data_IF_622495763106
#
_entry.id   IF_622495763106
#
_cell.length_a   1.000
_cell.length_b   1.000
_cell.length_c   1.000
_cell.angle_alpha   90.00
_cell.angle_beta   90.00
_cell.angle_gamma   90.00
#
_symmetry.space_group_name_H-M   'P 1'
#
loop_
_entity.id
_entity.type
_entity.pdbx_description
1 polymer ?
#
# COMPACT_ATOMS: atom_id res chain seq x y z
N UNK A 1 -32.45 -4.68 -7.52
CA UNK A 1 -31.17 -5.00 -8.68
C UNK A 1 -30.03 -4.16 -8.05
N UNK A 2 -29.96 -3.39 -6.65
CA UNK A 2 -28.54 -3.06 -6.38
C UNK A 2 -27.67 -3.88 -5.92
N UNK A 3 -28.22 -4.68 -5.14
CA UNK A 3 -27.66 -5.65 -4.11
C UNK A 3 -26.31 -6.85 -5.20
N UNK A 4 -26.64 -6.61 -6.19
CA UNK A 4 -26.10 -8.10 -7.43
C UNK A 4 -24.40 -7.21 -7.29
N UNK A 5 -24.57 -5.76 -7.44
CA UNK A 5 -23.26 -5.09 -7.38
C UNK A 5 -22.32 -4.43 -5.94
N UNK A 6 -23.22 -4.76 -4.56
CA UNK A 6 -22.45 -3.87 -3.74
C UNK A 6 -20.76 -4.56 -3.36
N UNK A 7 -20.10 -3.73 -3.21
CA UNK A 7 -18.69 -3.66 -3.39
C UNK A 7 -18.42 -4.15 -2.02
N UNK A 8 -17.42 -5.46 -1.81
CA UNK A 8 -17.08 -6.35 -0.82
C UNK A 8 -16.13 -5.44 0.44
N UNK A 9 -16.82 -5.91 1.64
CA UNK A 9 -15.85 -5.29 2.59
C UNK A 9 -14.50 -6.18 2.77
N UNK A 10 -14.25 -7.21 1.88
CA UNK A 10 -13.25 -7.61 2.03
C UNK A 10 -12.86 -8.04 0.28
N UNK A 11 -12.34 -6.82 -0.41
CA UNK A 11 -12.45 -6.95 -1.63
C UNK A 11 -11.05 -7.81 -1.95
N UNK A 12 -10.96 -8.53 -3.15
CA UNK A 12 -9.32 -9.05 -3.30
C UNK A 12 -9.34 -8.07 -4.34
N UNK A 13 -8.24 -7.12 -4.34
CA UNK A 13 -7.76 -6.45 -5.40
C UNK A 13 -6.82 -6.72 -6.30
N UNK A 14 -5.85 -7.63 -5.75
CA UNK A 14 -5.00 -8.20 -7.18
C UNK A 14 -5.08 -10.04 -6.56
N UNK A 15 -5.57 -10.55 -7.92
CA UNK A 15 -5.97 -11.95 -7.51
C UNK A 15 -4.64 -12.74 -8.49
N UNK A 16 -4.18 -13.24 -7.54
CA UNK A 16 -2.91 -14.81 -8.47
C UNK A 16 -2.07 -13.28 -8.41
N UNK A 17 -0.81 -13.93 -8.84
CA UNK A 17 0.46 -14.07 -9.26
C UNK A 17 0.72 -12.52 -10.40
N UNK A 18 1.53 -11.48 -9.99
CA UNK A 18 1.77 -10.15 -10.94
C UNK A 18 2.88 -9.91 -10.76
N UNK A 19 3.40 -9.19 -11.50
CA UNK A 19 4.72 -9.05 -12.19
C UNK A 19 4.61 -7.51 -11.69
N UNK A 20 5.70 -7.32 -10.23
CA UNK A 20 5.71 -5.49 -9.74
C UNK A 20 6.19 -4.56 -10.54
N UNK A 21 7.09 -5.19 -11.41
CA UNK A 21 7.82 -4.62 -12.37
C UNK A 21 7.09 -3.63 -13.20
N UNK A 22 5.45 -4.24 -13.91
CA UNK A 22 4.51 -3.41 -14.32
C UNK A 22 3.61 -2.69 -13.74
N UNK A 23 3.34 -1.28 -13.78
CA UNK A 23 2.47 -0.56 -13.04
C UNK A 23 1.06 -1.14 -13.26
N UNK A 24 0.33 -1.56 -12.37
CA UNK A 24 -1.43 -1.68 -12.25
C UNK A 24 -2.14 -0.80 -11.61
N UNK A 25 -2.76 -0.17 -11.67
CA UNK A 25 -3.65 0.64 -11.14
C UNK A 25 -5.10 0.73 -10.83
N UNK A 26 -5.84 0.39 -10.06
CA UNK A 26 -7.25 -0.12 -9.61
C UNK A 26 -8.10 0.87 -9.36
N UNK A 27 -8.82 1.00 -9.88
CA UNK A 27 -9.94 2.12 -10.29
C UNK A 27 -10.63 1.78 -9.41
N UNK A 28 -11.33 3.14 -8.70
CA UNK A 28 -12.33 3.30 -7.31
C UNK A 28 -13.49 3.75 -7.85
N UNK A 29 -13.51 4.56 -8.42
CA UNK A 29 -14.78 4.64 -9.39
C UNK A 29 -15.83 3.46 -9.64
N UNK A 30 -16.64 3.56 -9.24
CA UNK A 30 -17.67 2.35 -9.61
C UNK A 30 -18.16 2.62 -10.82
N UNK A 31 -18.44 3.84 -11.50
CA UNK A 31 -18.58 4.06 -13.14
C UNK A 31 -17.86 3.58 -13.53
N UNK A 32 -16.71 3.00 -13.65
CA UNK A 32 -15.11 2.67 -14.47
C UNK A 32 -15.69 0.91 -14.61
N UNK A 33 -15.49 0.61 -15.82
CA UNK A 33 -15.77 -1.04 -15.96
C UNK A 33 -14.15 -1.72 -15.32
N UNK A 34 -14.28 -2.47 -14.53
CA UNK A 34 -12.89 -3.03 -13.56
C UNK A 34 -12.64 -2.75 -12.78
N UNK A 35 -13.41 -1.46 -12.26
CA UNK A 35 -12.80 -0.93 -11.06
C UNK A 35 -13.41 -2.01 -9.79
N UNK A 36 -12.65 -1.71 -8.90
CA UNK A 36 -12.65 -2.50 -7.55
C UNK A 36 -13.21 -1.61 -6.08
N UNK A 37 -14.14 -1.21 -5.87
CA UNK A 37 -14.24 0.17 -4.93
C UNK A 37 -13.90 -0.36 -3.41
N UNK A 38 -12.95 0.32 -3.05
CA UNK A 38 -12.93 -0.02 -1.47
C UNK A 38 -13.85 0.60 -0.67
N UNK A 39 -14.41 -0.26 -0.07
CA UNK A 39 -15.49 0.92 0.88
C UNK A 39 -14.90 1.15 2.09
N UNK A 40 -15.14 3.02 2.23
CA UNK A 40 -14.75 3.52 3.41
C UNK A 40 -14.95 2.53 4.41
N UNK A 41 -13.89 2.45 5.20
CA UNK A 41 -13.52 2.43 6.54
C UNK A 41 -14.79 2.38 7.72
N UNK A 42 -14.94 2.04 8.57
CA UNK A 42 -16.08 2.00 9.93
C UNK A 42 -14.91 3.52 10.80
N UNK A 43 -15.74 4.38 10.83
CA UNK A 43 -15.42 5.73 11.24
C UNK A 43 -15.94 4.85 13.11
N UNK A 44 -15.20 4.32 13.97
CA UNK A 44 -15.97 4.52 15.39
C UNK A 44 -15.10 6.04 15.87
N UNK A 45 -15.81 5.91 17.62
CA UNK A 45 -15.41 7.14 17.94
C UNK A 45 -13.65 7.28 18.27
N UNK A 46 -12.91 6.52 17.82
CA UNK A 46 -11.75 6.94 17.69
C UNK A 46 -10.96 6.69 16.40
N UNK A 47 -11.54 6.66 15.61
CA UNK A 47 -11.28 6.99 13.91
C UNK A 47 -10.90 5.93 12.88
N UNK A 48 -10.10 5.83 12.06
CA UNK A 48 -10.55 4.97 11.18
C UNK A 48 -9.85 3.08 11.55
N UNK A 49 -10.51 2.85 11.02
CA UNK A 49 -9.83 1.03 11.38
C UNK A 49 -9.65 0.10 9.76
N UNK A 50 -8.47 -0.23 9.28
CA UNK A 50 -8.43 -1.20 8.20
C UNK A 50 -7.47 -2.04 8.53
N UNK A 51 -7.35 -3.20 7.13
CA UNK A 51 -6.24 -4.17 7.65
C UNK A 51 -6.08 -4.24 5.61
N UNK A 52 -4.81 -4.09 5.78
CA UNK A 52 -4.46 -4.38 4.33
C UNK A 52 -3.07 -5.44 4.83
N UNK A 53 -3.72 -6.70 3.49
CA UNK A 53 -3.02 -7.58 3.42
C UNK A 53 -2.25 -7.84 2.14
N UNK A 54 -1.03 -8.27 1.65
CA UNK A 54 0.17 -8.59 0.23
C UNK A 54 0.72 -9.96 0.80
N UNK A 55 0.87 -10.87 0.08
CA UNK A 55 1.78 -11.31 -0.34
C UNK A 55 2.66 -11.17 -1.15
N UNK A 56 4.11 -11.12 -1.10
CA UNK A 56 5.28 -10.10 -1.97
C UNK A 56 6.15 -11.56 -2.28
N UNK A 57 7.07 -11.68 -3.00
CA UNK A 57 8.16 -12.59 -3.61
C UNK A 57 9.36 -11.40 -4.13
N UNK A 58 10.21 -11.70 -3.31
CA UNK A 58 11.57 -10.85 -4.38
C UNK A 58 12.69 -11.56 -4.29
N UNK A 59 12.54 -11.47 -5.52
CA UNK A 59 13.89 -12.53 -6.31
C UNK A 59 15.02 -11.67 -6.66
N UNK A 60 15.37 -10.09 -6.45
CA UNK A 60 16.24 -9.68 -6.97
C UNK A 60 16.45 -8.25 -6.07
N UNK A 61 17.47 -7.73 -5.33
CA UNK A 61 17.55 -6.48 -4.82
C UNK A 61 18.16 -5.40 -5.71
N UNK A 62 18.92 -5.56 -6.56
CA UNK A 62 19.94 -5.25 -7.77
C UNK A 62 19.05 -4.16 -8.51
N UNK A 63 18.21 -4.43 -8.71
CA UNK A 63 16.61 -3.86 -9.43
C UNK A 63 16.37 -2.96 -8.90
N UNK A 64 16.50 -1.32 -9.47
CA UNK A 64 16.23 -0.34 -8.44
C UNK A 64 17.09 -0.09 -7.71
N UNK A 65 18.31 -0.80 -7.48
CA UNK A 65 19.06 -0.52 -5.81
C UNK A 65 18.88 0.71 -5.54
N UNK A 66 18.98 1.59 -5.82
CA UNK A 66 19.38 3.06 -5.39
C UNK A 66 18.13 3.79 -5.68
N UNK A 67 16.79 3.06 -5.70
CA UNK A 67 15.43 4.08 -5.64
C UNK A 67 14.57 3.31 -4.56
N UNK A 68 13.60 3.89 -4.25
CA UNK A 68 12.56 3.06 -3.29
C UNK A 68 11.54 2.80 -4.10
N UNK A 69 11.40 1.12 -4.08
CA UNK A 69 10.59 0.01 -4.66
C UNK A 69 9.32 0.18 -4.29
N UNK A 70 8.64 1.17 -5.42
CA UNK A 70 6.98 0.46 -5.01
C UNK A 70 6.33 -0.83 -4.71
N UNK A 71 5.63 -1.34 -3.76
CA UNK A 71 4.84 -2.26 -4.01
C UNK A 71 3.21 -1.84 -3.79
N UNK A 72 2.81 -1.10 -3.31
CA UNK A 72 1.62 -0.93 -3.44
C UNK A 72 1.35 0.75 -2.83
N UNK A 73 0.16 1.26 -2.95
CA UNK A 73 -0.23 2.87 -2.09
C UNK A 73 -1.63 2.88 -2.38
N UNK A 74 -2.61 3.64 -1.62
CA UNK A 74 -3.85 4.17 -1.85
C UNK A 74 -3.60 5.90 -1.63
N UNK A 75 -3.83 6.00 -2.63
CA UNK A 75 -3.64 7.72 -2.45
C UNK A 75 -3.90 8.42 -4.37
N UNK A 76 -2.83 9.40 -4.20
CA UNK A 76 -2.75 10.08 -5.51
C UNK A 76 -1.20 9.09 -6.71
N UNK A 77 -1.75 9.35 -8.01
CA UNK A 77 -0.82 8.91 -8.75
C UNK A 77 0.66 9.45 -8.67
N UNK A 78 0.48 10.80 -8.48
CA UNK A 78 1.69 11.54 -8.77
C UNK A 78 2.85 11.17 -7.82
N UNK A 79 3.79 10.88 -8.24
CA UNK A 79 5.44 10.70 -7.61
C UNK A 79 6.02 12.23 -7.98
N UNK A 80 5.64 12.97 -6.88
CA UNK A 80 5.78 14.28 -7.32
C UNK A 80 7.38 14.62 -6.83
N UNK A 81 7.76 15.10 -7.49
CA UNK A 81 9.44 15.97 -7.52
C UNK A 81 9.82 16.78 -6.43
N UNK A 82 8.81 16.66 -5.21
CA UNK A 82 9.62 17.35 -4.07
C UNK A 82 9.97 16.01 -3.25
N UNK A 83 9.18 15.13 -3.36
CA UNK A 83 10.23 14.27 -2.53
C UNK A 83 11.31 13.93 -2.87
N UNK A 84 12.64 14.22 -2.51
CA UNK A 84 14.03 13.98 -2.70
C UNK A 84 14.36 12.71 -3.03
N UNK A 85 13.53 11.94 -2.00
CA UNK A 85 14.32 10.35 -1.95
C UNK A 85 13.85 9.27 -3.21
N UNK A 86 13.20 9.91 -4.42
CA UNK A 86 12.76 9.21 -5.19
C UNK A 86 11.85 7.91 -5.40
N UNK A 87 11.35 7.41 -6.44
CA UNK A 87 10.21 6.33 -6.11
C UNK A 87 9.17 6.39 -4.95
N UNK A 88 8.97 7.22 -4.23
CA UNK A 88 7.97 7.65 -3.26
C UNK A 88 6.91 8.78 -3.44
N UNK A 89 5.44 8.15 -3.50
CA UNK A 89 4.56 8.66 -4.06
C UNK A 89 3.86 9.49 -3.17
N UNK A 90 3.92 10.65 -3.31
CA UNK A 90 3.26 12.24 -2.65
C UNK A 90 2.33 12.87 -2.70
N UNK A 91 1.41 13.56 -2.55
CA UNK A 91 1.05 13.66 -0.65
C UNK A 91 0.80 12.54 0.11
N UNK A 92 0.08 12.26 -0.58
CA UNK A 92 -1.15 11.04 0.18
C UNK A 92 -0.17 9.84 -0.16
N UNK A 93 0.17 8.95 0.89
CA UNK A 93 -0.34 7.64 1.46
C UNK A 93 -0.81 6.98 2.22
N UNK A 94 -1.78 6.23 2.12
CA UNK A 94 -2.81 5.93 3.26
C UNK A 94 -3.67 4.52 3.50
N UNK A 95 -2.42 3.26 3.22
CA UNK A 95 -0.84 3.41 3.20
C UNK A 95 0.06 3.35 2.71
N UNK A 96 1.08 3.51 2.28
CA UNK A 96 2.02 3.02 0.87
C UNK A 96 3.11 2.17 1.59
N UNK A 97 3.42 0.97 0.71
CA UNK A 97 4.33 0.43 1.09
C UNK A 97 5.41 0.09 0.17
N UNK A 98 6.64 0.20 0.67
CA UNK A 98 8.20 0.17 -0.27
C UNK A 98 9.10 -0.71 -0.04
N UNK A 99 9.93 -0.77 -1.12
CA UNK A 99 11.24 -1.44 -0.01
C UNK A 99 12.19 -0.83 -0.25
N UNK A 100 13.33 -0.42 0.67
CA UNK A 100 14.07 0.93 0.89
C UNK A 100 15.13 0.56 -0.20
N UNK A 101 16.31 1.50 -0.69
CA UNK A 101 17.19 2.00 -1.76
C UNK A 101 18.37 0.71 -0.45
N UNK A 102 19.49 0.33 -1.20
CA UNK A 102 20.20 -0.05 -0.71
C UNK A 102 20.50 -1.21 0.04
N UNK A 103 19.66 -1.48 0.90
CA UNK A 103 18.99 -2.29 2.27
C UNK A 103 17.85 -3.16 1.86
N UNK A 104 17.80 -4.26 2.28
CA UNK A 104 16.72 -4.90 2.27
C UNK A 104 15.11 -4.80 3.48
N UNK A 105 14.84 -3.56 3.42
CA UNK A 105 13.85 -2.91 4.42
C UNK A 105 12.67 -3.07 3.78
N UNK A 106 11.38 -3.09 4.39
CA UNK A 106 10.54 -2.60 4.33
C UNK A 106 10.32 -1.48 4.88
N UNK A 107 9.68 -0.17 4.24
CA UNK A 107 9.16 1.17 4.61
C UNK A 107 7.84 0.61 4.51
N UNK A 108 6.83 1.48 5.21
CA UNK A 108 5.61 1.74 5.26
C UNK A 108 5.20 3.30 5.50
N UNK A 109 4.65 3.63 5.04
CA UNK A 109 4.20 4.94 5.11
C UNK A 109 2.95 5.46 5.02
N UNK A 110 2.49 6.37 6.16
CA UNK A 110 1.18 6.31 6.47
C UNK A 110 1.04 7.99 6.76
N UNK A 111 -0.21 8.73 6.60
CA UNK A 111 -0.55 10.38 6.94
C UNK A 111 -1.34 9.59 8.16
N UNK A 112 -1.10 10.31 9.22
CA UNK A 112 -2.16 10.42 10.66
C UNK A 112 -2.30 11.78 10.66
N UNK A 113 -3.07 12.16 12.17
CA UNK A 113 -3.30 13.07 12.55
C UNK A 113 -2.42 13.95 13.02
N UNK A 114 -1.30 12.85 13.44
CA UNK A 114 0.09 14.12 14.04
C UNK A 114 1.07 14.88 13.00
N UNK A 115 1.14 13.62 11.71
CA UNK A 115 2.33 13.88 10.96
C UNK A 115 1.62 13.38 9.59
N UNK A 116 1.93 13.89 8.50
CA UNK A 116 2.06 13.26 7.30
C UNK A 116 3.13 12.55 6.97
N UNK A 117 3.11 11.37 6.49
CA UNK A 117 4.17 10.40 5.71
C UNK A 117 5.06 9.48 7.56
N UNK A 118 4.30 9.85 8.05
CA UNK A 118 4.39 8.77 8.97
C UNK A 118 5.20 7.58 8.47
N UNK A 119 6.23 7.15 9.15
CA UNK A 119 7.00 6.49 8.73
C UNK A 119 7.43 5.00 9.79
N UNK A 120 7.23 3.96 9.27
CA UNK A 120 7.85 2.46 10.02
C UNK A 120 8.53 1.47 9.12
N UNK A 121 10.24 1.43 9.48
CA UNK A 121 10.69 0.56 8.74
C UNK A 121 10.48 -0.95 9.75
N UNK A 122 10.48 -1.92 8.56
CA UNK A 122 10.89 -3.20 9.07
C UNK A 122 11.83 -3.74 8.37
N UNK A 123 13.04 -4.05 9.06
CA UNK A 123 14.09 -4.79 8.68
C UNK A 123 14.38 -6.43 8.14
N UNK A 124 15.27 -6.27 7.39
CA UNK A 124 15.84 -8.02 6.80
C UNK A 124 14.79 -8.73 6.42
N UNK A 125 14.18 -7.96 5.39
CA UNK A 125 13.21 -8.68 4.14
C UNK A 125 13.61 -10.27 3.41
N UNK A 126 13.37 -10.87 4.11
CA UNK A 126 13.83 -12.15 2.96
C UNK A 126 14.10 -12.25 1.82
N UNK A 127 15.13 -12.64 0.73
CA UNK A 127 14.69 -13.28 -0.83
C UNK A 127 14.56 -14.41 -1.00
N UNK A 128 13.89 -14.29 -2.00
CA UNK A 128 13.22 -15.85 -2.82
C UNK A 128 12.43 -16.77 -1.80
N UNK A 129 11.71 -16.04 -1.07
CA UNK A 129 10.30 -16.41 -0.43
C UNK A 129 9.44 -15.61 -0.33
N UNK A 130 8.18 -16.22 -0.53
CA UNK A 130 6.77 -15.09 -0.33
C UNK A 130 6.88 -14.94 1.00
N UNK A 131 6.47 -13.96 1.58
CA UNK A 131 6.54 -13.05 2.66
C UNK A 131 4.89 -12.25 2.75
N UNK A 132 4.20 -12.62 3.90
CA UNK A 132 2.93 -11.91 3.97
C UNK A 132 2.93 -10.95 4.47
N UNK A 133 2.71 -9.62 4.13
CA UNK A 133 2.62 -8.46 4.56
C UNK A 133 1.26 -7.91 5.00
N UNK A 134 1.19 -7.64 6.43
CA UNK A 134 0.04 -7.22 7.23
C UNK A 134 0.55 -5.91 7.61
N UNK A 135 -0.58 -4.70 7.27
CA UNK A 135 -1.02 -3.97 7.39
C UNK A 135 -2.72 -3.25 8.56
N UNK A 136 -2.05 -3.56 9.31
CA UNK A 136 -3.03 -3.51 10.86
C UNK A 136 -3.30 -1.79 11.35
N UNK A 137 -4.47 -0.97 10.91
CA UNK A 137 -4.84 0.20 11.92
C UNK A 137 -5.72 -0.17 12.70
N UNK A 138 -5.67 0.26 13.93
CA UNK A 138 -6.56 -0.11 14.89
C UNK A 138 -6.44 1.37 15.98
N UNK A 139 -7.57 1.13 16.86
CA UNK A 139 -7.56 2.55 17.95
C UNK A 139 -7.03 3.36 17.35
N UNK A 140 -7.02 4.00 16.15
CA UNK A 140 -5.88 5.49 16.27
C UNK A 140 -4.70 5.65 16.98
N UNK A 141 -3.81 5.18 17.63
CA UNK A 141 -2.86 5.20 18.33
C UNK A 141 -1.85 4.06 17.93
N UNK A 142 -2.28 3.13 17.28
CA UNK A 142 -1.06 1.90 17.68
C UNK A 142 -0.99 1.24 15.66
N UNK A 143 -0.37 1.63 14.89
CA UNK A 143 0.30 0.75 13.47
C UNK A 143 0.86 -0.36 14.24
N UNK A 144 0.09 -1.24 14.07
CA UNK A 144 0.69 -3.22 14.21
C UNK A 144 1.30 -3.68 12.68
#
# INVERSE_FOLDING_TARGET
>A
MGWLFSPSHNPILIDGMIDAKQPNVIQQDPSIKGSIPILRSINKNDGLEFTWSVWIYVDDFTYKQNEYKHIFHKGNDDMSSDDLRGGIFTPNNAPGLYITPKVNNLLIVMNTFEKMNEEIIVNDLPLNKWVNVIIRVSNQHQLD
#
